data_IF_652302331560
#
_entry.id   IF_652302331560
#
_cell.length_a   1.000
_cell.length_b   1.000
_cell.length_c   1.000
_cell.angle_alpha   90.00
_cell.angle_beta   90.00
_cell.angle_gamma   90.00
#
_symmetry.space_group_name_H-M   'P 1'
#
loop_
_entity.id
_entity.type
_entity.pdbx_description
1 polymer ?
#
# COMPACT_ATOMS: atom_id res chain seq x y z
N UNK A 1 -12.77 -4.63 4.63
CA UNK A 1 -12.43 -5.72 4.05
C UNK A 1 -12.43 -7.01 5.29
N UNK A 2 -11.71 -6.52 5.91
CA UNK A 2 -11.26 -7.80 7.29
C UNK A 2 -13.00 -8.12 7.89
N UNK A 3 -13.85 -7.89 8.15
CA UNK A 3 -15.13 -8.67 8.44
C UNK A 3 -16.05 -8.98 7.20
N UNK A 4 -15.28 -8.22 5.25
CA UNK A 4 -15.96 -8.88 4.01
C UNK A 4 -15.11 -9.07 3.31
N UNK A 5 -14.26 -10.33 3.81
CA UNK A 5 -13.45 -10.85 2.51
C UNK A 5 -13.46 -10.77 0.95
N UNK A 6 -14.76 -11.37 0.82
CA UNK A 6 -15.50 -11.48 -0.55
C UNK A 6 -15.90 -9.91 -1.25
N UNK A 7 -15.44 -8.88 -0.52
CA UNK A 7 -15.49 -7.60 -0.84
C UNK A 7 -14.25 -7.09 -0.80
N UNK A 8 -13.46 -6.78 -2.16
CA UNK A 8 -12.54 -5.96 -1.72
C UNK A 8 -12.70 -4.26 -1.87
N UNK A 9 -12.13 -3.50 -1.11
CA UNK A 9 -12.40 -2.18 -1.08
C UNK A 9 -11.89 -1.12 -1.94
N UNK A 10 -10.97 -2.11 -3.21
CA UNK A 10 -10.64 -1.13 -4.45
C UNK A 10 -11.86 -1.13 -5.28
N UNK A 11 -12.49 -1.50 -5.31
CA UNK A 11 -13.59 -0.72 -6.37
C UNK A 11 -14.58 0.42 -6.02
N UNK A 12 -14.98 1.26 -6.94
CA UNK A 12 -15.55 2.63 -7.16
C UNK A 12 -16.40 2.23 -5.51
N UNK A 13 -16.42 2.72 -4.79
CA UNK A 13 -17.22 2.99 -3.38
C UNK A 13 -17.47 1.73 -2.65
N UNK A 14 -17.77 0.43 -3.26
CA UNK A 14 -18.39 -0.18 -2.19
C UNK A 14 -17.36 -1.86 -2.39
N UNK A 15 -16.01 -1.42 -2.80
CA UNK A 15 -14.65 -2.64 -2.94
C UNK A 15 -15.52 -3.30 -4.04
N UNK A 16 -14.35 -3.52 -5.12
CA UNK A 16 -14.90 -4.06 -6.30
C UNK A 16 -15.14 -5.14 -6.46
N UNK A 17 -15.28 -5.91 -4.92
CA UNK A 17 -15.56 -7.77 -5.17
C UNK A 17 -16.35 -8.07 -5.93
N UNK A 18 -17.60 -7.59 -6.66
CA UNK A 18 -17.94 -7.61 -7.49
C UNK A 18 -17.41 -8.26 -8.79
N UNK A 19 -16.24 -8.09 -8.98
CA UNK A 19 -15.77 -8.91 -10.59
C UNK A 19 -15.15 -10.38 -9.95
N UNK A 20 -15.27 -11.57 -10.72
CA UNK A 20 -15.03 -12.70 -10.80
C UNK A 20 -13.83 -12.96 -9.82
N UNK A 21 -12.53 -11.95 -10.20
CA UNK A 21 -11.33 -12.17 -9.73
C UNK A 21 -11.33 -11.52 -8.04
N UNK A 22 -12.16 -11.08 -7.54
CA UNK A 22 -12.55 -10.44 -5.93
C UNK A 22 -12.71 -11.58 -5.70
N UNK A 23 -13.25 -12.47 -5.70
CA UNK A 23 -14.32 -13.22 -5.40
C UNK A 23 -13.34 -14.94 -5.28
N UNK A 24 -12.69 -14.87 -6.17
CA UNK A 24 -11.29 -16.33 -6.28
C UNK A 24 -10.24 -15.84 -5.55
N UNK A 25 -9.50 -16.90 -4.45
CA UNK A 25 -8.10 -16.72 -4.20
C UNK A 25 -7.27 -17.09 -5.16
N UNK A 26 -6.95 -15.96 -5.33
CA UNK A 26 -5.31 -15.89 -6.77
C UNK A 26 -4.31 -15.74 -6.29
N UNK A 27 -3.58 -15.53 -6.75
CA UNK A 27 -2.05 -15.70 -6.10
C UNK A 27 -2.29 -13.90 -6.12
N UNK A 28 -1.39 -13.22 -5.60
CA UNK A 28 -1.09 -11.95 -5.81
C UNK A 28 -2.35 -10.80 -5.34
N UNK A 29 -3.68 -11.55 -5.32
CA UNK A 29 -4.96 -10.58 -5.03
C UNK A 29 -4.86 -10.44 -3.34
N UNK A 30 -5.32 -9.94 -2.50
CA UNK A 30 -6.05 -9.04 -1.29
C UNK A 30 -4.83 -10.03 -0.04
N UNK A 31 -5.90 -11.59 -0.25
CA UNK A 31 -4.96 -12.42 0.63
C UNK A 31 -3.72 -12.96 0.28
N UNK A 32 -2.96 -13.06 -0.70
CA UNK A 32 -2.16 -13.55 -1.54
C UNK A 32 -0.62 -12.66 -1.53
N UNK A 33 -0.88 -10.98 -0.61
CA UNK A 33 0.36 -10.28 -1.35
C UNK A 33 1.21 -10.80 0.12
N UNK A 34 0.32 -10.90 0.86
CA UNK A 34 1.97 -11.37 2.84
C UNK A 34 2.09 -12.70 1.95
N UNK A 35 1.63 -14.02 1.41
CA UNK A 35 2.42 -14.97 1.05
C UNK A 35 3.67 -14.87 -0.34
N UNK A 36 3.64 -14.05 -0.95
CA UNK A 36 4.43 -13.77 -2.02
C UNK A 36 5.70 -12.76 -1.44
N UNK A 37 5.31 -11.50 -1.02
CA UNK A 37 6.42 -11.06 0.23
C UNK A 37 7.10 -12.04 1.34
N UNK A 38 6.51 -12.68 2.14
CA UNK A 38 6.93 -13.82 2.85
C UNK A 38 8.36 -14.86 2.24
N UNK A 39 7.63 -15.45 0.87
CA UNK A 39 8.19 -16.13 0.12
C UNK A 39 9.38 -15.03 -0.15
N UNK A 40 9.52 -13.40 -0.60
CA UNK A 40 10.88 -12.96 -0.97
C UNK A 40 11.80 -12.58 0.03
N UNK A 41 11.07 -12.61 1.66
CA UNK A 41 11.87 -12.22 2.65
C UNK A 41 12.40 -13.75 2.95
N UNK A 42 11.87 -14.77 2.89
CA UNK A 42 12.59 -16.31 3.05
C UNK A 42 13.54 -16.33 2.27
N UNK A 43 13.38 -15.86 1.15
CA UNK A 43 14.60 -16.33 -0.16
C UNK A 43 15.72 -15.34 -0.07
N UNK A 44 15.39 -14.30 0.51
CA UNK A 44 16.65 -13.44 1.09
C UNK A 44 17.36 -13.91 1.94
N UNK A 45 16.62 -15.00 2.91
CA UNK A 45 17.50 -15.60 4.19
C UNK A 45 17.31 -14.57 5.33
N UNK A 46 16.03 -14.15 5.88
CA UNK A 46 15.37 -13.26 6.50
C UNK A 46 14.21 -14.25 7.35
N UNK A 47 13.81 -14.65 8.50
CA UNK A 47 12.70 -14.44 8.79
C UNK A 47 12.01 -13.27 9.21
N UNK A 48 10.86 -13.90 9.75
CA UNK A 48 9.15 -12.57 10.15
C UNK A 48 8.14 -13.07 10.77
N UNK A 49 7.86 -12.07 10.88
CA UNK A 49 6.00 -12.74 11.90
C UNK A 49 5.16 -11.88 11.00
N UNK A 50 3.62 -12.24 11.03
CA UNK A 50 2.75 -11.53 10.26
C UNK A 50 1.65 -11.06 11.14
N UNK A 51 1.11 -10.20 11.02
CA UNK A 51 0.00 -9.28 11.56
C UNK A 51 -0.72 -8.84 11.24
N UNK A 52 -2.29 -8.77 11.02
CA UNK A 52 -3.31 -7.82 10.39
C UNK A 52 -2.82 -6.15 11.32
N UNK A 53 -3.10 -5.31 10.56
CA UNK A 53 -3.55 -3.28 11.23
C UNK A 53 -4.07 -3.52 12.14
N UNK A 54 -5.60 -4.35 12.51
CA UNK A 54 -5.76 -4.50 13.84
C UNK A 54 -5.38 -4.39 14.87
N UNK A 55 -4.30 -5.48 15.21
CA UNK A 55 -3.26 -5.60 16.01
C UNK A 55 -2.69 -4.68 16.40
N UNK A 56 -1.75 -3.84 15.71
CA UNK A 56 -0.78 -2.99 15.79
C UNK A 56 -1.34 -1.76 16.10
N UNK A 57 -3.13 -1.43 15.57
CA UNK A 57 -4.06 -0.35 15.89
C UNK A 57 -4.62 -0.32 17.43
N UNK A 58 -4.60 -1.23 17.48
CA UNK A 58 -5.23 -1.35 19.34
C UNK A 58 -3.95 -1.98 19.96
N UNK A 59 -2.69 -1.66 19.94
CA UNK A 59 -1.40 -2.13 20.34
C UNK A 59 -1.13 -3.25 21.07
N UNK A 60 -1.61 -4.47 20.78
CA UNK A 60 -1.41 -5.68 20.73
C UNK A 60 -0.06 -5.86 20.48
N UNK A 61 0.42 -5.41 19.46
CA UNK A 61 2.12 -5.95 18.76
C UNK A 61 2.38 -4.20 18.78
N UNK A 62 3.66 -4.38 18.88
CA UNK A 62 4.35 -3.14 19.24
C UNK A 62 5.27 -3.16 17.89
N UNK A 63 5.16 -2.16 16.79
CA UNK A 63 6.18 -2.25 15.80
C UNK A 63 8.04 -2.20 16.55
N UNK A 64 8.35 -1.32 17.22
CA UNK A 64 9.52 -0.81 18.27
C UNK A 64 10.14 -2.41 18.47
N UNK A 65 9.39 -3.84 18.63
CA UNK A 65 10.28 -4.75 18.85
C UNK A 65 10.66 -5.08 17.50
N UNK A 66 10.57 -4.65 16.38
CA UNK A 66 10.94 -4.99 14.74
C UNK A 66 11.99 -3.91 14.38
N UNK A 67 13.35 -4.52 13.57
CA UNK A 67 13.90 -3.35 13.19
C UNK A 67 13.67 -2.99 11.71
N UNK A 68 12.63 -3.68 10.59
CA UNK A 68 12.26 -3.59 9.73
C UNK A 68 10.48 -4.03 9.79
N UNK A 69 9.79 -3.15 8.89
CA UNK A 69 8.73 -3.45 8.67
C UNK A 69 8.09 -3.24 7.39
N UNK A 70 7.38 -4.65 6.96
CA UNK A 70 6.45 -4.08 5.61
C UNK A 70 5.23 -4.50 5.68
N UNK A 71 4.98 -2.87 5.20
CA UNK A 71 3.56 -3.31 4.84
C UNK A 71 2.82 -3.14 3.69
N UNK A 72 1.98 -4.01 3.94
CA UNK A 72 1.50 -3.93 2.76
C UNK A 72 0.04 -3.96 2.52
N UNK A 73 -0.45 -2.95 1.57
CA UNK A 73 -1.59 -2.34 1.69
C UNK A 73 -2.14 -3.27 0.71
N UNK A 74 -1.64 -3.45 -0.56
CA UNK A 74 -2.00 -3.99 -1.47
C UNK A 74 -2.92 -3.39 -2.86
N UNK A 75 -4.49 -3.54 -2.75
CA UNK A 75 -5.61 -2.74 -2.98
C UNK A 75 -6.02 -1.82 -2.28
N UNK A 76 -5.66 -1.84 -0.90
CA UNK A 76 -6.69 -1.10 -0.35
C UNK A 76 -6.83 0.48 -0.32
N UNK A 77 -7.98 0.87 -0.04
CA UNK A 77 -8.05 2.24 -0.39
C UNK A 77 -9.04 2.88 0.67
N UNK A 78 -9.34 4.01 0.89
CA UNK A 78 -10.59 4.18 1.49
C UNK A 78 -11.68 4.49 1.29
N UNK A 79 -12.94 3.65 1.84
CA UNK A 79 -14.06 3.58 1.11
C UNK A 79 -15.61 3.32 2.42
N UNK A 80 -16.26 3.88 2.04
CA UNK A 80 -17.67 4.32 3.03
C UNK A 80 -18.28 3.37 2.02
N UNK A 81 -18.71 2.28 3.13
CA UNK A 81 -19.67 1.12 2.69
C UNK A 81 -21.16 1.61 3.69
N UNK A 82 -22.44 1.29 3.11
CA UNK A 82 -24.06 1.51 3.12
C UNK A 82 -24.26 2.71 2.90
N UNK A 83 -24.95 3.95 3.47
CA UNK A 83 -25.63 4.73 3.53
C UNK A 83 -26.15 5.82 4.45
N UNK A 84 -26.21 7.05 4.55
CA UNK A 84 -26.61 7.95 5.77
C UNK A 84 -25.98 7.70 6.75
N UNK A 85 -25.95 7.99 8.42
CA UNK A 85 -25.37 8.46 9.69
C UNK A 85 -24.33 7.03 9.92
N UNK A 86 -25.37 5.78 9.34
CA UNK A 86 -24.87 5.11 9.93
C UNK A 86 -23.59 3.44 8.99
N UNK A 87 -23.14 4.62 7.74
CA UNK A 87 -22.15 4.35 6.64
C UNK A 87 -21.40 4.09 7.52
N UNK A 88 -20.93 2.42 7.16
CA UNK A 88 -19.42 2.05 7.88
C UNK A 88 -18.46 2.81 6.74
N UNK A 89 -17.02 2.71 7.75
CA UNK A 89 -15.98 3.45 7.29
C UNK A 89 -14.60 2.68 7.48
N UNK A 90 -13.94 2.54 6.40
CA UNK A 90 -12.81 1.81 6.27
C UNK A 90 -11.50 2.67 5.93
N UNK A 91 -10.68 2.78 6.29
CA UNK A 91 -9.54 3.15 6.38
C UNK A 91 -7.95 2.54 6.52
N UNK A 92 -7.05 2.91 5.60
CA UNK A 92 -6.07 2.42 5.00
C UNK A 92 -5.01 2.97 6.22
N UNK A 93 -5.20 3.81 6.23
CA UNK A 93 -4.22 4.86 7.24
C UNK A 93 -5.47 5.51 8.09
N UNK A 94 -5.49 4.63 9.31
CA UNK A 94 -6.64 5.43 10.33
C UNK A 94 -5.51 6.13 11.55
N UNK A 95 -6.20 7.09 12.45
CA UNK A 95 -4.89 7.87 13.10
C UNK A 95 -4.23 7.18 14.15
N UNK A 96 -4.60 5.88 14.52
CA UNK A 96 -4.03 4.65 15.13
C UNK A 96 -2.69 4.77 14.44
N UNK A 97 -2.90 4.31 13.09
CA UNK A 97 -1.79 3.34 12.09
C UNK A 97 -1.38 4.44 11.98
N UNK A 98 -1.38 5.88 11.86
CA UNK A 98 -0.28 7.24 11.35
C UNK A 98 0.36 7.54 12.29
N UNK A 99 -0.16 7.11 13.82
CA UNK A 99 0.62 7.58 14.83
C UNK A 99 1.32 6.20 15.41
N UNK A 100 1.15 5.13 15.14
CA UNK A 100 2.44 3.89 15.40
C UNK A 100 3.31 3.87 14.44
N UNK A 101 2.86 4.10 13.41
CA UNK A 101 3.99 4.33 12.30
C UNK A 101 5.04 5.76 12.30
N UNK A 102 4.50 6.74 12.95
CA UNK A 102 5.22 7.92 12.53
C UNK A 102 5.77 7.79 13.79
N UNK A 103 5.57 6.93 15.24
CA UNK A 103 6.55 6.83 16.28
C UNK A 103 8.05 5.88 16.27
N UNK A 104 7.49 4.75 15.04
CA UNK A 104 8.22 3.58 14.76
C UNK A 104 9.31 4.25 13.82
N UNK A 105 9.23 5.28 13.24
CA UNK A 105 10.15 6.08 12.12
C UNK A 105 11.26 6.94 12.69
N UNK A 106 10.08 7.51 13.68
CA UNK A 106 11.22 8.97 14.61
C UNK A 106 12.03 7.77 15.72
N UNK A 107 11.88 6.66 15.90
CA UNK A 107 12.65 6.05 16.48
C UNK A 107 14.02 5.06 15.85
N UNK A 108 13.41 5.80 14.64
CA UNK A 108 14.67 5.00 13.47
C UNK A 108 14.41 3.34 13.24
N UNK A 109 13.18 2.94 12.92
CA UNK A 109 12.51 2.21 12.24
C UNK A 109 12.23 1.97 11.24
N UNK A 110 12.95 0.83 10.31
CA UNK A 110 12.73 0.98 8.68
C UNK A 110 11.22 0.47 8.02
N UNK A 111 11.17 1.28 7.39
CA UNK A 111 9.60 0.86 7.07
C UNK A 111 9.85 0.97 5.56
N UNK A 112 8.90 -0.17 4.59
CA UNK A 112 8.44 -0.33 3.54
C UNK A 112 6.90 -0.67 3.07
N UNK A 113 6.73 0.05 2.55
CA UNK A 113 5.07 0.28 2.18
C UNK A 113 4.91 0.14 0.77
N UNK A 114 4.52 -1.06 0.51
CA UNK A 114 3.59 -0.93 -0.94
C UNK A 114 1.78 -1.56 -1.06
N UNK A 115 1.55 -0.67 -2.14
CA UNK A 115 0.08 -0.92 -2.44
C UNK A 115 -0.12 -0.41 -3.85
N UNK A 116 -1.40 -0.16 -4.32
CA UNK A 116 -1.92 0.94 -5.56
C UNK A 116 -2.05 2.15 -5.39
N UNK A 117 -2.99 2.24 -3.97
CA UNK A 117 -3.32 3.32 -3.65
C UNK A 117 -2.61 4.27 -2.89
N UNK A 118 -1.54 4.34 -2.19
CA UNK A 118 -0.50 5.03 -1.07
C UNK A 118 -0.85 6.15 -1.34
N UNK A 119 -0.86 6.78 -1.89
CA UNK A 119 -0.85 8.40 -2.47
C UNK A 119 -2.63 8.69 -2.30
N UNK A 120 -3.02 8.53 -3.12
CA UNK A 120 -4.58 8.70 -3.07
C UNK A 120 -5.57 8.69 -1.77
N UNK A 121 -4.87 7.70 -1.12
CA UNK A 121 -5.69 7.42 0.22
C UNK A 121 -5.31 8.72 1.43
N UNK A 122 -4.53 9.09 0.85
CA UNK A 122 -4.13 10.23 1.79
C UNK A 122 -4.35 11.56 1.08
N UNK A 123 -4.28 11.66 -0.19
CA UNK A 123 -4.34 12.96 -0.50
C UNK A 123 -5.56 13.09 -1.68
N UNK A 124 -5.88 12.23 -2.44
CA UNK A 124 -6.90 12.12 -3.07
C UNK A 124 -8.28 11.38 -2.96
N UNK A 125 -8.03 11.26 -1.43
CA UNK A 125 -9.86 10.97 -0.88
C UNK A 125 -10.35 12.08 -0.66
N UNK A 126 -11.83 11.99 -1.00
CA UNK A 126 -12.98 13.45 -0.21
C UNK A 126 -12.66 13.75 1.23
N UNK A 127 -12.46 12.40 2.00
CA UNK A 127 -12.58 12.78 3.69
C UNK A 127 -10.58 12.86 3.89
N UNK A 128 -9.56 12.65 2.93
CA UNK A 128 -8.07 13.32 3.38
C UNK A 128 -8.21 14.66 3.76
N UNK A 129 -7.60 14.67 5.12
CA UNK A 129 -7.70 16.29 5.63
C UNK A 129 -6.13 16.49 5.48
N UNK A 130 -6.10 17.58 6.09
CA UNK A 130 -4.51 18.21 6.41
C UNK A 130 -3.43 17.37 7.15
N UNK A 131 -3.74 16.80 8.26
CA UNK A 131 -3.12 16.17 8.92
C UNK A 131 -2.38 14.74 8.01
N UNK A 132 -3.47 13.84 7.48
CA UNK A 132 -3.41 13.28 6.32
C UNK A 132 -1.93 13.25 5.24
N UNK A 133 -2.20 14.74 4.87
CA UNK A 133 -0.96 15.30 4.03
C UNK A 133 0.09 15.41 4.49
N UNK A 134 0.14 15.79 5.50
CA UNK A 134 1.43 16.10 6.67
C UNK A 134 1.78 14.58 7.59
N UNK A 135 1.34 13.81 7.48
CA UNK A 135 1.54 12.41 7.80
C UNK A 135 2.23 11.95 5.95
N UNK A 136 1.40 11.98 5.11
CA UNK A 136 2.88 11.21 3.62
C UNK A 136 3.61 12.68 3.69
N UNK A 137 3.95 13.39 3.80
CA UNK A 137 4.67 14.66 3.46
C UNK A 137 6.21 14.35 4.54
N UNK A 138 5.58 14.24 5.97
CA UNK A 138 6.79 14.44 7.03
C UNK A 138 6.96 12.88 7.25
N UNK A 139 6.13 12.03 7.10
CA UNK A 139 6.47 10.83 7.70
C UNK A 139 7.10 9.77 6.23
N UNK A 140 6.27 9.61 5.61
CA UNK A 140 5.94 8.80 4.66
C UNK A 140 7.40 9.27 3.60
N UNK A 141 7.66 10.63 3.36
CA UNK A 141 8.23 11.26 2.75
C UNK A 141 7.94 11.29 1.35
N UNK A 142 6.64 11.68 0.58
CA UNK A 142 6.22 11.43 -0.60
C UNK A 142 5.09 12.92 -0.66
N UNK A 143 4.87 13.16 -1.57
CA UNK A 143 3.75 14.06 -2.35
C UNK A 143 2.87 13.17 -3.36
N UNK A 144 1.88 12.71 -3.40
CA UNK A 144 1.00 12.47 -4.23
C UNK A 144 0.78 13.08 -5.86
N UNK A 145 0.72 12.89 -6.88
CA UNK A 145 0.78 13.38 -8.25
C UNK A 145 -0.49 13.19 -8.89
N UNK A 146 -0.34 11.89 -9.37
CA UNK A 146 -1.61 11.47 -10.06
C UNK A 146 -2.40 9.45 -9.58
N UNK A 147 -3.16 9.42 -9.49
CA UNK A 147 -3.81 7.92 -9.83
C UNK A 147 -4.09 7.76 -11.05
N UNK A 148 -4.22 6.60 -11.30
CA UNK A 148 -4.26 5.80 -12.88
C UNK A 148 -2.37 6.14 -13.24
N UNK A 149 -1.72 6.11 -12.80
CA UNK A 149 -0.26 6.71 -13.31
C UNK A 149 0.52 6.21 -14.56
N UNK A 150 -0.06 4.71 -14.64
CA UNK A 150 0.46 3.90 -15.40
C UNK A 150 -0.69 2.85 -16.06
N UNK A 151 -0.69 1.90 -17.22
CA UNK A 151 -1.25 1.25 -17.85
C UNK A 151 -0.93 0.08 -18.14
N UNK A 152 0.10 0.29 -18.70
CA UNK A 152 0.66 -0.95 -19.18
C UNK A 152 2.05 -1.87 -18.20
N UNK A 153 2.16 -0.79 -16.57
CA UNK A 153 3.21 -1.58 -15.83
C UNK A 153 4.66 -1.52 -16.40
N UNK A 154 4.90 -0.74 -16.94
CA UNK A 154 5.85 -0.81 -16.89
C UNK A 154 6.93 0.15 -15.88
N UNK A 155 7.77 -0.14 -15.56
CA UNK A 155 8.92 0.27 -14.62
C UNK A 155 10.40 0.06 -15.08
N UNK A 156 11.20 1.24 -14.91
CA UNK A 156 12.41 1.23 -15.04
C UNK A 156 12.92 2.24 -13.75
N UNK A 157 14.44 1.38 -13.45
CA UNK A 157 15.02 2.35 -12.57
C UNK A 157 15.77 3.59 -13.52
N UNK A 158 16.04 4.96 -12.49
CA UNK A 158 17.20 6.04 -12.73
C UNK A 158 17.59 6.27 -11.58
N UNK A 159 18.61 7.10 -11.86
CA UNK A 159 19.41 7.76 -11.38
C UNK A 159 19.67 8.20 -10.16
N UNK A 160 20.12 7.77 -8.79
CA UNK A 160 19.31 7.88 -7.63
C UNK A 160 20.73 7.49 -6.29
N UNK A 161 21.25 8.19 -5.34
CA UNK A 161 22.20 7.47 -4.60
C UNK A 161 21.84 6.26 -4.42
N UNK A 162 20.87 5.60 -4.54
CA UNK A 162 20.08 4.41 -3.92
C UNK A 162 19.68 3.08 -4.58
N UNK A 163 19.69 3.67 -6.30
CA UNK A 163 19.61 2.71 -7.36
C UNK A 163 20.06 1.58 -7.54
N UNK A 164 19.68 0.65 -8.25
CA UNK A 164 20.50 -0.04 -9.24
C UNK A 164 20.02 0.02 -10.38
N UNK A 165 21.00 0.73 -11.40
CA UNK A 165 20.25 1.19 -12.77
C UNK A 165 20.28 -0.19 -13.66
N UNK A 166 20.12 -0.12 -14.71
CA UNK A 166 19.25 -1.48 -15.37
C UNK A 166 18.40 -1.94 -14.53
N UNK A 167 17.34 -1.90 -14.14
CA UNK A 167 16.49 -2.73 -13.65
C UNK A 167 15.07 -2.46 -14.38
N UNK A 168 14.58 -3.19 -15.04
CA UNK A 168 13.36 -2.62 -15.72
C UNK A 168 12.62 -4.11 -15.36
N UNK A 169 11.43 -3.64 -15.32
CA UNK A 169 9.66 -4.81 -15.20
C UNK A 169 8.56 -4.40 -15.27
N UNK A 170 7.92 -5.32 -15.52
CA UNK A 170 6.64 -4.82 -16.11
C UNK A 170 5.75 -5.83 -14.70
N UNK A 171 4.84 -4.91 -13.81
CA UNK A 171 4.15 -5.27 -12.95
C UNK A 171 2.51 -5.78 -14.00
N UNK A 172 2.22 -7.07 -13.16
CA UNK A 172 1.17 -7.68 -13.57
C UNK A 172 -0.41 -6.37 -13.57
N UNK A 173 0.03 -6.60 -15.38
CA UNK A 173 -1.61 -5.84 -15.95
C UNK A 173 -3.21 -6.36 -16.66
N UNK A 174 -1.92 -7.66 -16.67
CA UNK A 174 -3.50 -8.68 -16.73
C UNK A 174 -3.40 -9.71 -16.24
N UNK A 175 -5.40 -10.45 -15.79
CA UNK A 175 -5.41 -11.62 -14.49
C UNK A 175 -4.79 -12.93 -15.74
N UNK A 176 -3.98 -13.90 -14.67
CA UNK A 176 -3.35 -14.79 -15.40
C UNK A 176 -3.75 -16.18 -13.51
N UNK A 177 -3.39 -17.00 -14.04
CA UNK A 177 -3.68 -18.27 -12.93
C UNK A 177 -2.80 -17.71 -11.43
N UNK A 178 -1.84 -17.04 -11.50
CA UNK A 178 -0.72 -16.87 -10.37
C UNK A 178 -0.79 -15.59 -9.63
N UNK A 179 -1.71 -14.53 -10.43
CA UNK A 179 -1.61 -13.17 -9.87
C UNK A 179 -2.93 -12.87 -10.87
N UNK A 180 -3.05 -11.64 -10.35
CA UNK A 180 -4.15 -10.39 -10.44
C UNK A 180 -3.63 -9.12 -11.47
N UNK A 181 -4.28 -8.72 -11.67
CA UNK A 181 -4.00 -7.00 -12.00
C UNK A 181 -3.84 -6.07 -11.04
N UNK A 182 -2.45 -5.35 -11.43
CA UNK A 182 -2.44 -3.81 -11.04
C UNK A 182 -3.18 -3.30 -11.73
N UNK A 183 -4.35 -2.68 -11.05
CA UNK A 183 -5.12 -1.57 -11.72
C UNK A 183 -4.57 -0.19 -10.92
N UNK A 184 -4.65 0.96 -11.84
CA UNK A 184 -4.80 2.15 -11.33
C UNK A 184 -4.07 2.85 -10.28
N UNK A 185 -2.76 2.41 -10.48
CA UNK A 185 -1.51 2.72 -9.44
C UNK A 185 -1.28 4.06 -9.45
N UNK A 186 -0.96 4.56 -7.97
CA UNK A 186 -0.25 6.17 -8.07
C UNK A 186 0.60 6.66 -8.39
N UNK A 187 1.27 7.54 -9.10
CA UNK A 187 2.34 7.94 -8.97
C UNK A 187 2.23 9.81 -8.14
N UNK A 188 3.52 8.89 -7.09
CA UNK A 188 4.22 9.64 -6.10
C UNK A 188 5.31 9.75 -6.40
N UNK A 189 5.72 11.18 -5.38
CA UNK A 189 6.98 12.22 -6.00
C UNK A 189 7.94 12.10 -4.49
N UNK A 190 8.68 12.81 -4.60
CA UNK A 190 9.68 13.02 -3.34
C UNK A 190 9.00 13.78 -2.48
N UNK A 191 8.62 14.05 -1.45
CA UNK A 191 8.04 15.53 -1.08
C UNK A 191 9.53 16.63 -0.24
N UNK A 192 10.96 16.01 -0.28
CA UNK A 192 12.04 16.55 0.55
C UNK A 192 12.95 16.33 0.02
N UNK A 193 13.60 17.28 -0.04
CA UNK A 193 15.01 17.04 -0.70
C UNK A 193 16.15 15.64 -0.39
N UNK A 194 15.67 15.14 0.65
CA UNK A 194 16.63 13.57 1.30
C UNK A 194 15.23 12.33 0.63
N UNK A 195 14.57 12.47 0.02
CA UNK A 195 14.07 11.66 -0.45
C UNK A 195 14.03 11.84 -1.50
N UNK A 196 14.26 9.83 -2.59
CA UNK A 196 14.81 9.96 -3.71
C UNK A 196 13.94 9.04 -4.66
N UNK A 197 13.78 9.36 -6.03
CA UNK A 197 13.07 8.41 -7.12
C UNK A 197 14.31 7.54 -7.01
N UNK A 198 13.66 6.22 -6.88
CA UNK A 198 15.02 5.28 -7.38
C UNK A 198 14.10 4.12 -8.51
N UNK A 199 13.33 4.36 -9.20
CA UNK A 199 11.98 3.36 -10.03
C UNK A 199 11.20 4.73 -10.85
N UNK A 200 10.63 4.38 -11.87
CA UNK A 200 9.59 5.29 -12.47
C UNK A 200 9.01 4.93 -13.73
N UNK A 201 7.42 5.08 -14.11
CA UNK A 201 6.77 4.44 -15.22
C UNK A 201 7.52 4.72 -16.04
N UNK A 202 7.55 4.01 -16.91
CA UNK A 202 8.12 4.22 -18.58
C UNK A 202 7.20 4.14 -19.39
N UNK A 203 5.98 4.71 -19.22
CA UNK A 203 4.76 4.46 -20.49
C UNK A 203 4.81 5.64 -21.13
#
# INVERSE_FOLDING_TARGET
>A
RRNIPWMDDDASGFGDSYSNYETKVIAGNSFDYPAIHGKAILKAGYSFVSCSDEVIENGSVSLQDYPFVDLILGKEKQTKMGKGAMALEFKTFTPSMQQALTDYCQKGGSLFISGAYVGSDLWDNPMANQTDKDFATEVLKYKWRAGQAAVEGKVKSVTSPYSVLGIQYTYYNELNAESYVVESPDAIEPATNEAFTVLRYSE
#
